data_IF_142020929566
#
_entry.id   IF_142020929566
#
_cell.length_a   1.000
_cell.length_b   1.000
_cell.length_c   1.000
_cell.angle_alpha   90.00
_cell.angle_beta   90.00
_cell.angle_gamma   90.00
#
_symmetry.space_group_name_H-M   'P 1'
#
loop_
_entity.id
_entity.type
_entity.pdbx_description
1 polymer ?
#
# COMPACT_ATOMS: atom_id res chain seq x y z
N UNK A 1 -61.88 27.17 -45.47
CA UNK A 1 -61.10 28.44 -45.24
C UNK A 1 -60.96 27.83 -43.56
N UNK A 2 -60.11 27.34 -43.38
CA UNK A 2 -59.37 26.85 -41.97
C UNK A 2 -59.07 28.01 -40.95
N UNK A 3 -59.89 28.45 -40.40
CA UNK A 3 -59.75 29.61 -39.31
C UNK A 3 -59.44 28.94 -38.28
N UNK A 4 -58.07 29.66 -38.18
CA UNK A 4 -56.75 29.52 -37.03
C UNK A 4 -57.55 30.34 -36.14
N UNK A 5 -57.76 29.77 -34.76
CA UNK A 5 -57.91 30.69 -33.53
C UNK A 5 -57.25 30.55 -32.60
N UNK A 6 -56.63 31.68 -31.75
CA UNK A 6 -55.48 31.83 -31.02
C UNK A 6 -55.38 30.42 -29.98
N UNK A 7 -56.90 30.34 -29.67
CA UNK A 7 -56.69 28.70 -28.15
C UNK A 7 -56.50 27.58 -29.66
N UNK A 8 -56.29 27.56 -30.86
CA UNK A 8 -55.49 26.19 -31.34
C UNK A 8 -54.07 26.00 -31.35
N UNK A 9 -53.25 27.99 -31.65
CA UNK A 9 -52.00 28.33 -31.45
C UNK A 9 -51.67 27.82 -30.41
N UNK A 10 -52.38 28.49 -29.16
CA UNK A 10 -51.84 28.06 -27.95
C UNK A 10 -52.02 26.51 -27.39
N UNK A 11 -52.84 26.10 -27.88
CA UNK A 11 -52.44 24.74 -27.96
C UNK A 11 -51.76 24.10 -28.55
N UNK A 12 -50.99 23.88 -30.05
CA UNK A 12 -50.09 23.60 -30.76
C UNK A 12 -49.01 23.63 -30.01
N UNK A 13 -48.84 25.22 -29.35
CA UNK A 13 -47.90 25.60 -28.77
C UNK A 13 -47.00 24.53 -27.19
N UNK A 14 -48.63 24.40 -26.97
CA UNK A 14 -48.27 23.89 -25.30
C UNK A 14 -47.51 21.98 -25.53
N UNK A 15 -48.36 21.55 -26.76
CA UNK A 15 -48.08 20.42 -26.94
C UNK A 15 -46.66 20.15 -27.80
N UNK A 16 -45.79 20.99 -28.53
CA UNK A 16 -44.55 21.41 -29.15
C UNK A 16 -43.80 21.42 -28.28
N UNK A 17 -43.84 22.15 -27.01
CA UNK A 17 -43.69 22.58 -25.35
C UNK A 17 -42.99 21.47 -25.07
N UNK A 18 -44.25 20.51 -24.71
CA UNK A 18 -44.12 19.61 -23.68
C UNK A 18 -43.46 18.27 -24.59
N UNK A 19 -43.61 18.42 -25.89
CA UNK A 19 -42.86 16.81 -26.40
C UNK A 19 -41.22 17.43 -27.01
N UNK A 20 -40.80 18.79 -27.23
CA UNK A 20 -39.74 19.06 -27.47
C UNK A 20 -39.06 18.88 -26.32
N UNK A 21 -39.91 19.57 -25.32
CA UNK A 21 -38.73 19.13 -23.80
C UNK A 21 -38.43 17.73 -23.35
N UNK A 22 -39.37 16.65 -23.85
CA UNK A 22 -39.32 15.69 -23.30
C UNK A 22 -37.69 15.04 -24.10
N UNK A 23 -37.91 15.51 -25.54
CA UNK A 23 -36.53 14.86 -26.43
C UNK A 23 -35.63 15.61 -26.31
N UNK A 24 -35.71 17.07 -25.18
CA UNK A 24 -34.22 17.72 -24.86
C UNK A 24 -33.40 16.81 -23.74
N UNK A 25 -34.45 16.28 -22.79
CA UNK A 25 -33.96 15.70 -21.21
C UNK A 25 -33.42 14.47 -21.51
N UNK A 26 -34.39 13.69 -22.86
CA UNK A 26 -33.64 12.08 -22.84
C UNK A 26 -32.73 12.31 -23.98
N UNK A 27 -31.99 13.44 -24.59
CA UNK A 27 -30.80 13.83 -25.41
C UNK A 27 -29.99 14.23 -24.74
N UNK A 28 -30.12 15.05 -23.71
CA UNK A 28 -29.12 15.34 -22.73
C UNK A 28 -28.50 14.54 -21.98
N UNK A 29 -29.46 13.39 -21.22
CA UNK A 29 -28.94 12.12 -20.64
C UNK A 29 -28.23 11.54 -21.32
N UNK A 30 -28.47 10.95 -22.57
CA UNK A 30 -27.90 10.09 -23.52
C UNK A 30 -26.54 10.63 -23.83
N UNK A 31 -26.49 11.53 -24.37
CA UNK A 31 -25.35 12.30 -25.40
C UNK A 31 -24.50 13.48 -24.73
N UNK A 32 -25.42 13.80 -23.57
CA UNK A 32 -24.78 15.00 -22.73
C UNK A 32 -25.49 16.34 -23.75
N UNK A 33 -24.34 17.75 -23.37
CA UNK A 33 -24.29 18.53 -24.05
C UNK A 33 -23.72 18.91 -25.47
N UNK A 34 -25.13 18.51 -26.35
CA UNK A 34 -24.42 18.70 -27.78
C UNK A 34 -25.56 19.78 -28.82
N UNK A 35 -24.97 19.66 -29.97
CA UNK A 35 -25.56 21.25 -30.92
C UNK A 35 -26.81 20.78 -30.81
N UNK A 36 -27.57 19.22 -31.09
CA UNK A 36 -28.82 19.11 -31.43
C UNK A 36 -29.47 19.07 -30.06
N UNK A 37 -29.08 18.81 -28.95
CA UNK A 37 -29.89 18.96 -27.30
C UNK A 37 -30.35 20.68 -27.05
N UNK A 38 -29.45 21.35 -27.67
CA UNK A 38 -29.68 22.69 -27.65
C UNK A 38 -30.47 22.99 -28.20
N UNK A 39 -30.41 23.03 -29.52
CA UNK A 39 -31.73 23.05 -30.80
C UNK A 39 -33.18 22.80 -29.90
N UNK A 40 -33.24 21.88 -29.77
CA UNK A 40 -34.34 20.75 -28.99
C UNK A 40 -34.97 22.08 -28.10
N UNK A 41 -33.93 22.74 -26.84
CA UNK A 41 -34.15 23.36 -25.90
C UNK A 41 -34.53 24.21 -26.57
N UNK A 42 -34.25 24.98 -27.55
CA UNK A 42 -34.63 25.90 -27.80
C UNK A 42 -36.38 25.95 -28.94
N UNK A 43 -36.10 24.91 -29.38
CA UNK A 43 -37.43 24.87 -29.44
C UNK A 43 -39.05 24.68 -29.09
N UNK A 44 -38.30 24.06 -27.55
CA UNK A 44 -39.31 24.28 -26.32
C UNK A 44 -39.55 25.53 -25.91
N UNK A 45 -38.14 26.26 -25.76
CA UNK A 45 -38.45 27.77 -24.93
C UNK A 45 -39.35 28.44 -26.62
N UNK A 46 -39.82 28.52 -27.70
CA UNK A 46 -40.26 28.39 -28.61
C UNK A 46 -41.63 28.07 -28.34
N UNK A 47 -41.98 27.17 -28.16
CA UNK A 47 -42.87 26.22 -27.77
C UNK A 47 -44.10 26.90 -26.67
N UNK A 48 -42.82 27.37 -25.71
CA UNK A 48 -43.63 27.91 -24.83
C UNK A 48 -44.23 29.69 -24.61
N UNK A 49 -42.92 30.01 -25.02
CA UNK A 49 -43.32 31.42 -25.53
C UNK A 49 -44.84 31.24 -26.13
N UNK A 50 -44.82 30.81 -27.48
CA UNK A 50 -46.37 30.98 -27.80
C UNK A 50 -47.32 30.36 -27.07
N UNK A 51 -47.34 29.38 -26.56
CA UNK A 51 -48.11 28.89 -25.32
C UNK A 51 -48.78 29.83 -24.31
N UNK A 52 -47.40 30.77 -23.63
CA UNK A 52 -47.86 31.66 -23.11
C UNK A 52 -48.76 33.29 -23.38
N UNK A 53 -48.20 33.61 -24.62
CA UNK A 53 -48.61 34.42 -25.31
C UNK A 53 -49.70 34.25 -25.84
N UNK A 54 -50.24 33.61 -26.18
CA UNK A 54 -51.55 33.22 -27.17
C UNK A 54 -52.52 32.50 -26.30
N UNK A 55 -52.22 31.83 -24.77
CA UNK A 55 -53.19 31.04 -24.35
C UNK A 55 -52.91 31.63 -23.03
N UNK A 56 -53.15 32.70 -22.08
CA UNK A 56 -52.16 32.86 -20.79
C UNK A 56 -52.88 32.58 -19.94
N UNK A 57 -54.36 32.31 -19.73
CA UNK A 57 -54.87 31.92 -19.01
C UNK A 57 -55.44 30.37 -18.89
N UNK A 58 -55.09 29.66 -19.92
CA UNK A 58 -55.08 28.15 -19.85
C UNK A 58 -53.57 27.70 -19.06
N UNK A 59 -52.19 28.77 -19.67
CA UNK A 59 -51.30 28.23 -18.87
C UNK A 59 -51.22 28.85 -17.26
N UNK A 60 -51.95 29.64 -17.04
CA UNK A 60 -52.79 30.13 -15.51
C UNK A 60 -53.19 28.90 -15.02
N UNK A 61 -53.76 28.60 -15.59
CA UNK A 61 -55.19 26.95 -14.55
C UNK A 61 -54.24 26.20 -14.83
N UNK A 62 -53.51 25.68 -16.10
CA UNK A 62 -52.62 24.78 -15.80
C UNK A 62 -51.39 24.72 -14.53
N UNK A 63 -50.61 25.83 -14.23
CA UNK A 63 -49.80 26.21 -13.15
C UNK A 63 -50.66 25.96 -11.73
N UNK A 64 -52.08 26.60 -11.68
CA UNK A 64 -53.09 26.73 -10.82
C UNK A 64 -53.56 25.37 -10.39
N UNK A 65 -53.47 24.33 -11.26
CA UNK A 65 -53.88 22.83 -10.76
C UNK A 65 -55.98 23.12 -11.21
N UNK A 66 -56.18 23.94 -11.08
CA UNK A 66 -57.75 24.30 -11.23
C UNK A 66 -58.28 23.85 -12.58
N UNK A 67 -57.64 23.13 -13.67
CA UNK A 67 -58.34 22.89 -14.50
C UNK A 67 -58.35 22.14 -15.69
N UNK A 68 -57.26 21.24 -15.16
CA UNK A 68 -56.62 20.33 -16.28
C UNK A 68 -57.12 19.11 -16.60
N UNK A 69 -57.41 18.75 -17.83
CA UNK A 69 -58.24 17.57 -18.33
C UNK A 69 -57.40 16.51 -17.97
N UNK A 70 -57.75 15.45 -17.22
CA UNK A 70 -56.99 14.14 -16.96
C UNK A 70 -55.80 13.76 -17.43
N UNK A 71 -56.18 13.81 -19.14
CA UNK A 71 -55.06 13.42 -20.14
C UNK A 71 -53.92 14.22 -20.07
N UNK A 72 -54.04 16.01 -20.31
CA UNK A 72 -52.85 16.67 -20.02
C UNK A 72 -51.90 16.71 -18.82
N UNK A 73 -52.86 16.51 -17.77
CA UNK A 73 -52.45 16.00 -16.25
C UNK A 73 -50.90 15.30 -16.80
N UNK A 74 -51.82 14.26 -16.79
CA UNK A 74 -50.42 12.91 -16.84
C UNK A 74 -49.24 13.31 -17.85
N UNK A 75 -49.90 13.46 -19.30
CA UNK A 75 -48.40 13.69 -19.97
C UNK A 75 -47.51 14.87 -19.46
N UNK A 76 -48.21 15.98 -18.80
CA UNK A 76 -46.93 17.03 -18.37
C UNK A 76 -46.28 16.33 -16.96
N UNK A 77 -47.19 15.31 -16.32
CA UNK A 77 -46.13 14.64 -15.11
C UNK A 77 -45.51 13.60 -15.73
N UNK A 78 -45.93 12.85 -16.32
CA UNK A 78 -44.23 12.43 -17.27
C UNK A 78 -43.09 13.03 -17.55
N UNK A 79 -43.33 14.51 -17.81
CA UNK A 79 -41.95 15.17 -18.05
C UNK A 79 -41.64 15.68 -17.24
N UNK A 80 -41.94 15.76 -15.92
CA UNK A 80 -41.58 16.92 -14.49
C UNK A 80 -41.02 15.18 -14.16
N UNK A 81 -41.38 13.97 -13.94
CA UNK A 81 -40.93 12.83 -13.41
C UNK A 81 -39.48 12.49 -14.37
N UNK A 82 -39.75 12.61 -15.70
CA UNK A 82 -38.25 12.41 -16.54
C UNK A 82 -37.32 13.02 -16.25
N UNK A 83 -38.11 14.68 -16.05
CA UNK A 83 -37.12 15.61 -15.59
C UNK A 83 -36.32 15.44 -14.53
N UNK A 84 -37.00 15.05 -13.48
CA UNK A 84 -36.26 14.94 -12.43
C UNK A 84 -35.58 13.82 -12.17
N UNK A 85 -35.52 12.64 -12.60
CA UNK A 85 -34.49 11.77 -12.87
C UNK A 85 -33.39 11.56 -13.58
N UNK A 86 -33.71 12.66 -15.04
CA UNK A 86 -32.64 12.86 -15.49
C UNK A 86 -31.45 13.86 -14.86
N UNK A 87 -32.27 15.37 -13.85
CA UNK A 87 -31.68 15.59 -12.96
C UNK A 87 -30.39 14.91 -11.99
N UNK A 88 -31.27 14.02 -11.71
CA UNK A 88 -30.48 13.43 -10.60
C UNK A 88 -29.59 12.27 -11.12
N UNK A 89 -29.80 11.87 -12.06
CA UNK A 89 -28.35 10.79 -13.41
C UNK A 89 -27.69 12.13 -13.55
N UNK A 90 -27.68 13.65 -13.90
CA UNK A 90 -26.70 14.22 -14.13
C UNK A 90 -26.25 14.74 -13.02
N UNK A 91 -26.95 15.31 -12.01
CA UNK A 91 -25.84 15.29 -10.60
C UNK A 91 -25.05 14.19 -9.76
N UNK A 92 -25.84 13.20 -9.84
CA UNK A 92 -24.55 11.49 -9.57
C UNK A 92 -23.27 11.32 -10.61
N UNK A 93 -23.74 11.66 -12.03
CA UNK A 93 -23.09 11.79 -12.99
C UNK A 93 -21.40 12.45 -12.80
N UNK A 94 -21.82 13.82 -12.43
CA UNK A 94 -20.37 15.13 -12.09
C UNK A 94 -20.07 14.63 -10.86
N UNK A 95 -20.91 14.37 -9.79
CA UNK A 95 -20.17 14.18 -8.52
C UNK A 95 -20.11 12.84 -8.66
N UNK A 96 -18.28 12.07 -8.12
CA UNK A 96 -18.41 11.15 -7.69
C UNK A 96 -18.29 10.86 -6.28
N UNK A 97 -19.81 10.83 -5.97
CA UNK A 97 -20.28 10.42 -4.53
C UNK A 97 -19.94 9.07 -4.21
N UNK A 98 -18.51 8.90 -3.97
CA UNK A 98 -18.61 7.55 -3.56
C UNK A 98 -19.16 6.96 -1.96
N UNK A 99 -20.32 6.82 -1.77
CA UNK A 99 -21.42 5.94 -1.11
C UNK A 99 -20.06 5.04 -0.45
N UNK A 100 -19.27 4.52 0.20
CA UNK A 100 -18.90 3.36 0.54
C UNK A 100 -19.89 2.69 1.46
N UNK A 101 -20.51 1.92 0.54
CA UNK A 101 -21.50 1.31 1.55
C UNK A 101 -21.13 -0.81 1.21
N UNK A 102 -19.46 -0.95 1.13
CA UNK A 102 -18.78 -2.24 1.03
C UNK A 102 -18.29 -2.31 2.43
N UNK A 103 -18.59 -3.58 2.83
CA UNK A 103 -18.00 -3.79 4.07
C UNK A 103 -16.44 -3.90 3.95
N UNK A 104 -15.54 -3.82 3.02
CA UNK A 104 -14.47 -4.10 3.34
C UNK A 104 -13.41 -2.66 2.48
N UNK A 105 -12.77 -2.43 3.54
CA UNK A 105 -11.72 -1.46 3.59
C UNK A 105 -10.51 -2.08 2.87
N UNK A 106 -10.82 -2.57 1.59
CA UNK A 106 -9.52 -3.19 0.87
C UNK A 106 -9.10 -1.74 0.13
N UNK A 107 -9.24 -0.86 -0.03
CA UNK A 107 -8.09 0.42 -1.17
C UNK A 107 -7.56 1.44 0.07
N UNK A 108 -7.71 1.31 1.54
CA UNK A 108 -6.97 1.60 2.57
C UNK A 108 -6.07 0.87 3.82
N UNK A 109 -4.92 1.58 3.54
CA UNK A 109 -3.96 0.83 4.99
C UNK A 109 -4.76 0.70 5.87
N UNK A 110 -4.06 0.22 6.98
CA UNK A 110 -4.68 0.12 8.91
C UNK A 110 -4.21 0.95 9.56
N UNK A 111 -4.66 1.56 10.27
CA UNK A 111 -3.79 2.32 11.52
C UNK A 111 -2.64 2.49 11.58
N UNK A 112 -2.33 1.36 11.92
CA UNK A 112 -1.17 0.84 12.30
C UNK A 112 -0.07 0.60 11.18
N UNK A 113 -0.39 0.35 10.15
CA UNK A 113 0.48 0.58 8.75
C UNK A 113 0.89 1.92 8.86
N UNK A 114 -0.32 3.05 8.78
CA UNK A 114 0.04 4.04 8.27
C UNK A 114 0.87 4.54 9.86
N UNK A 115 0.98 4.75 10.98
CA UNK A 115 1.82 5.01 12.00
C UNK A 115 3.30 4.56 11.68
N UNK A 116 3.35 2.94 11.12
CA UNK A 116 4.83 2.79 10.59
C UNK A 116 5.14 3.56 9.24
N UNK A 117 4.30 3.79 8.66
CA UNK A 117 4.55 4.77 7.78
C UNK A 117 5.21 6.13 7.58
N UNK A 118 4.35 6.62 8.81
CA UNK A 118 4.57 7.99 9.29
C UNK A 118 6.02 8.27 9.78
N UNK A 119 6.59 7.07 10.31
CA UNK A 119 8.16 7.22 10.90
C UNK A 119 9.43 6.50 9.67
N UNK A 120 8.61 6.48 8.80
CA UNK A 120 10.13 6.28 7.60
C UNK A 120 10.38 7.67 7.31
N UNK A 121 11.17 7.89 7.42
CA UNK A 121 11.97 9.91 7.30
C UNK A 121 13.26 9.56 5.77
N UNK A 122 13.57 8.12 5.11
CA UNK A 122 14.51 8.08 4.11
C UNK A 122 13.40 7.60 3.08
N UNK A 123 14.12 8.15 1.53
CA UNK A 123 13.39 7.47 0.66
C UNK A 123 13.47 5.87 0.46
N UNK A 124 12.56 5.26 0.25
CA UNK A 124 12.38 3.59 0.06
C UNK A 124 11.90 3.21 -1.32
N UNK A 125 12.51 2.70 -1.99
CA UNK A 125 12.12 1.58 -3.34
C UNK A 125 11.57 0.14 -2.81
N UNK A 126 10.64 -0.03 -3.22
CA UNK A 126 10.15 -1.32 -3.20
C UNK A 126 10.57 -1.73 -4.66
N UNK A 127 11.19 -2.86 -4.96
CA UNK A 127 11.56 -4.08 -6.17
C UNK A 127 10.83 -4.82 -6.06
N UNK A 128 9.86 -4.95 -7.55
CA UNK A 128 8.95 -6.24 -7.69
C UNK A 128 10.05 -7.10 -8.88
N UNK A 129 10.08 -8.02 -8.92
CA UNK A 129 11.14 -8.67 -10.15
C UNK A 129 9.41 -9.44 -10.57
N UNK A 130 9.04 -8.87 -12.19
CA UNK A 130 8.16 -9.66 -12.75
C UNK A 130 8.46 -10.17 -14.01
N UNK A 131 8.42 -11.22 -14.85
CA UNK A 131 8.50 -11.76 -16.31
C UNK A 131 7.42 -11.50 -16.58
N UNK A 132 7.30 -11.59 -18.27
CA UNK A 132 5.93 -11.21 -19.02
C UNK A 132 5.15 -12.26 -18.42
N UNK A 133 5.50 -13.28 -18.08
CA UNK A 133 4.34 -14.61 -17.61
C UNK A 133 3.29 -13.89 -16.60
N UNK A 134 3.86 -13.03 -15.56
CA UNK A 134 3.24 -13.13 -14.46
C UNK A 134 2.88 -11.42 -14.35
N UNK A 135 2.91 -10.59 -15.54
CA UNK A 135 1.54 -9.79 -15.55
C UNK A 135 0.78 -9.40 -14.45
N UNK A 136 -0.09 -10.72 -14.60
CA UNK A 136 -1.57 -10.00 -14.10
C UNK A 136 -1.05 -10.23 -12.36
N UNK A 137 0.07 -10.86 -12.00
CA UNK A 137 0.59 -10.44 -10.19
C UNK A 137 1.24 -9.55 -10.33
N UNK A 138 1.95 -8.87 -10.90
CA UNK A 138 2.51 -7.39 -11.20
C UNK A 138 1.32 -6.44 -10.98
N UNK A 139 0.33 -6.58 -11.73
CA UNK A 139 -1.44 -5.71 -11.71
C UNK A 139 -1.55 -5.75 -10.40
N UNK A 140 -2.10 -7.06 -9.97
CA UNK A 140 -2.67 -7.46 -8.37
C UNK A 140 -1.97 -5.90 -7.16
N UNK A 141 -0.09 -6.28 -7.47
CA UNK A 141 0.61 -6.29 -6.37
C UNK A 141 0.58 -4.69 -6.85
N UNK A 142 0.94 -4.01 -7.51
CA UNK A 142 0.62 -2.63 -8.13
C UNK A 142 -0.43 -1.69 -8.00
N UNK A 143 -1.59 -2.36 -7.43
CA UNK A 143 -2.69 -1.93 -6.77
C UNK A 143 -2.95 -1.65 -5.28
N UNK A 144 -1.84 -2.58 -4.18
CA UNK A 144 -1.22 -2.35 -2.98
C UNK A 144 -0.31 -1.59 -3.10
N UNK A 145 1.01 -1.64 -3.72
CA UNK A 145 2.00 -0.82 -3.83
C UNK A 145 1.44 0.60 -3.99
N UNK A 146 0.63 0.85 -4.71
CA UNK A 146 0.24 2.34 -5.21
C UNK A 146 -0.52 3.11 -3.80
N UNK A 147 -0.78 2.84 -2.45
CA UNK A 147 -1.31 2.94 -1.60
C UNK A 147 -0.22 3.14 -0.61
N UNK A 148 1.16 2.88 -0.70
CA UNK A 148 2.40 3.21 -0.04
C UNK A 148 3.00 4.02 -0.35
N UNK A 149 2.92 4.25 -1.92
CA UNK A 149 3.38 5.55 -2.29
C UNK A 149 2.88 7.11 -2.05
N UNK A 150 0.97 6.80 -2.21
CA UNK A 150 0.29 7.61 -1.69
C UNK A 150 -0.04 7.98 -0.46
N UNK A 151 0.33 7.03 0.16
CA UNK A 151 0.14 7.25 1.97
C UNK A 151 1.72 8.24 2.31
N UNK A 152 2.65 7.94 1.49
CA UNK A 152 4.34 8.50 2.01
C UNK A 152 4.37 9.90 1.14
N UNK A 153 3.85 9.97 0.29
CA UNK A 153 3.61 11.69 -0.77
C UNK A 153 4.93 11.15 -1.66
N UNK A 154 4.83 10.31 -2.61
CA UNK A 154 6.25 9.37 -3.39
C UNK A 154 7.78 9.78 -2.65
N UNK A 155 7.62 8.95 -0.96
CA UNK A 155 8.89 8.94 -0.57
C UNK A 155 9.09 7.51 -0.54
N UNK A 156 7.99 6.88 -0.50
CA UNK A 156 8.17 5.16 -0.83
C UNK A 156 7.61 5.25 -2.65
N UNK A 157 8.56 4.64 -3.65
CA UNK A 157 8.40 4.16 -4.49
C UNK A 157 8.67 2.94 -5.25
N UNK A 158 7.89 2.80 -5.99
CA UNK A 158 7.70 1.29 -6.66
C UNK A 158 8.33 1.26 -8.19
N UNK A 159 9.39 0.07 -8.23
CA UNK A 159 10.01 0.06 -9.49
C UNK A 159 9.99 -1.52 -9.81
N UNK A 160 9.08 -1.76 -11.31
CA UNK A 160 9.15 -3.40 -11.72
C UNK A 160 10.39 -3.54 -12.90
N UNK A 161 10.89 -4.88 -12.42
CA UNK A 161 12.14 -5.31 -13.03
C UNK A 161 11.43 -6.72 -13.58
N UNK A 162 11.90 -6.88 -14.75
CA UNK A 162 11.52 -8.12 -15.58
C UNK A 162 12.94 -9.00 -15.23
N UNK A 163 13.05 -10.87 -14.24
CA UNK A 163 14.39 -11.00 -14.17
C UNK A 163 14.57 -11.54 -16.03
N UNK A 164 14.08 -11.94 -16.76
CA UNK A 164 14.32 -12.58 -17.91
C UNK A 164 15.27 -11.10 -18.95
N UNK A 165 14.72 -10.17 -18.70
CA UNK A 165 15.56 -8.92 -19.71
C UNK A 165 16.74 -8.39 -18.91
N UNK A 166 16.52 -8.66 -17.29
CA UNK A 166 17.74 -7.63 -16.48
C UNK A 166 18.51 -8.97 -15.64
N UNK A 167 19.10 -10.01 -16.36
CA UNK A 167 19.13 -11.71 -15.24
C UNK A 167 20.04 -11.04 -14.28
N UNK A 168 21.28 -10.29 -14.68
CA UNK A 168 22.26 -9.43 -13.56
C UNK A 168 22.01 -8.62 -12.34
N UNK A 169 20.54 -7.69 -12.81
CA UNK A 169 19.99 -6.98 -11.10
C UNK A 169 19.27 -8.36 -10.53
N UNK A 170 18.69 -9.04 -11.07
CA UNK A 170 17.54 -9.98 -10.57
C UNK A 170 18.88 -11.07 -9.85
N UNK A 171 20.10 -11.42 -10.35
CA UNK A 171 20.95 -12.25 -9.59
C UNK A 171 21.46 -11.51 -8.72
N UNK A 172 21.70 -10.73 -8.49
CA UNK A 172 22.29 -9.90 -7.44
C UNK A 172 21.71 -9.02 -5.70
N UNK A 173 20.12 -9.49 -6.10
CA UNK A 173 19.17 -9.89 -5.42
C UNK A 173 18.87 -10.88 -4.95
N UNK A 174 19.31 -12.37 -5.81
CA UNK A 174 18.69 -13.44 -5.38
C UNK A 174 17.66 -13.55 -5.88
N UNK A 175 17.07 -12.60 -6.99
CA UNK A 175 15.28 -12.47 -6.64
C UNK A 175 15.35 -13.77 -8.43
N UNK A 176 13.80 -13.90 -7.94
CA UNK A 176 12.82 -15.32 -9.08
C UNK A 176 11.89 -14.34 -9.07
N UNK A 177 11.34 -15.16 -10.06
CA UNK A 177 10.26 -14.20 -10.95
C UNK A 177 8.71 -14.47 -9.56
N UNK A 178 8.22 -13.30 -9.63
CA UNK A 178 7.21 -13.11 -8.34
C UNK A 178 7.65 -12.15 -6.97
N UNK A 179 9.56 -12.17 -6.80
CA UNK A 179 9.58 -11.85 -5.82
C UNK A 179 9.56 -9.97 -5.54
N UNK A 180 9.29 -9.68 -4.20
CA UNK A 180 9.51 -8.31 -4.11
C UNK A 180 10.40 -8.15 -2.82
N UNK A 181 11.21 -7.26 -2.96
CA UNK A 181 12.20 -6.64 -2.32
C UNK A 181 12.01 -5.14 -1.68
N UNK A 182 12.37 -4.83 -0.44
CA UNK A 182 12.31 -2.71 -0.09
C UNK A 182 14.17 -2.91 0.65
N UNK A 183 14.27 -1.58 0.13
CA UNK A 183 15.81 -1.02 0.44
C UNK A 183 15.41 0.43 0.37
N UNK A 184 16.41 0.81 1.08
CA UNK A 184 16.27 2.10 0.97
C UNK A 184 17.36 3.02 -0.17
N UNK A 185 17.13 4.12 -1.01
CA UNK A 185 17.72 4.83 -1.81
C UNK A 185 18.65 5.71 -1.38
N UNK A 186 19.87 5.34 -2.00
CA UNK A 186 21.22 6.30 -2.00
C UNK A 186 20.95 8.15 -2.38
N UNK A 187 21.55 8.64 -2.12
CA UNK A 187 21.69 10.17 -2.53
C UNK A 187 21.93 10.09 -4.25
N UNK A 188 22.12 9.44 -4.88
CA UNK A 188 22.55 9.00 -6.65
C UNK A 188 21.45 8.40 -6.64
N UNK A 189 20.56 8.29 -6.07
CA UNK A 189 19.31 7.10 -6.34
C UNK A 189 19.56 6.03 -7.15
N UNK A 190 20.51 5.36 -6.34
CA UNK A 190 20.83 3.82 -6.36
C UNK A 190 20.29 3.15 -4.91
N UNK A 191 19.74 2.34 -5.17
CA UNK A 191 19.66 1.13 -3.99
C UNK A 191 20.84 0.41 -2.97
N UNK A 192 20.43 1.16 -1.82
CA UNK A 192 21.16 0.57 -0.75
C UNK A 192 20.81 -0.86 -0.44
N UNK A 193 22.13 -1.87 -1.09
CA UNK A 193 22.09 -3.49 -0.95
C UNK A 193 22.00 -3.56 0.20
N UNK A 194 23.12 -3.17 1.45
CA UNK A 194 23.10 -3.54 2.92
C UNK A 194 21.71 -3.55 3.42
N UNK A 195 20.72 -2.64 2.80
CA UNK A 195 19.67 -2.43 3.52
C UNK A 195 18.26 -3.40 3.41
N UNK A 196 18.96 -4.08 2.17
CA UNK A 196 17.81 -4.95 0.92
C UNK A 196 17.08 -5.89 1.94
N UNK A 197 16.02 -6.05 2.40
CA UNK A 197 14.43 -6.82 2.83
C UNK A 197 13.93 -7.46 2.05
N UNK A 198 13.33 -8.72 1.44
CA UNK A 198 12.82 -9.49 0.95
C UNK A 198 11.11 -9.18 1.93
N UNK A 199 10.03 -8.61 0.89
CA UNK A 199 8.80 -8.93 1.29
C UNK A 199 8.12 -10.54 1.25
N UNK A 200 7.84 -11.09 2.42
CA UNK A 200 7.56 -12.40 2.63
C UNK A 200 6.10 -12.35 1.36
N UNK A 201 5.72 -13.46 0.89
CA UNK A 201 4.40 -13.37 0.45
C UNK A 201 3.49 -14.34 1.24
N UNK A 202 3.08 -14.34 2.25
CA UNK A 202 2.33 -15.23 2.99
C UNK A 202 1.09 -14.68 2.99
N UNK A 203 0.17 -14.84 3.77
CA UNK A 203 -1.58 -14.69 3.84
C UNK A 203 -2.41 -13.38 3.61
N UNK A 204 -1.35 -12.54 3.84
CA UNK A 204 -1.57 -10.98 4.43
C UNK A 204 -0.75 -9.69 3.92
N UNK A 205 -0.71 -9.72 2.80
CA UNK A 205 0.10 -8.50 1.96
C UNK A 205 0.55 -7.03 2.61
N UNK A 206 -0.58 -6.83 3.11
CA UNK A 206 0.08 -5.84 4.35
C UNK A 206 0.94 -5.95 5.45
N UNK A 207 0.18 -6.96 6.25
CA UNK A 207 1.42 -7.34 7.24
C UNK A 207 2.75 -7.99 6.80
N UNK A 208 3.06 -8.56 5.67
CA UNK A 208 4.38 -8.79 5.37
C UNK A 208 5.12 -7.54 4.58
N UNK A 209 4.03 -6.52 4.32
CA UNK A 209 4.77 -5.30 4.19
C UNK A 209 5.36 -4.63 4.95
N UNK A 210 4.28 -4.01 5.85
CA UNK A 210 4.75 -3.64 6.74
C UNK A 210 5.69 -4.36 8.33
N UNK A 211 5.86 -5.55 8.02
CA UNK A 211 7.10 -6.45 8.92
C UNK A 211 8.17 -6.23 8.27
N UNK A 212 7.99 -6.13 6.71
CA UNK A 212 9.70 -6.01 6.00
C UNK A 212 10.03 -4.30 6.69
N UNK A 213 8.69 -3.73 6.23
CA UNK A 213 9.17 -2.05 6.60
C UNK A 213 9.71 -1.70 7.88
N UNK A 214 9.38 -2.60 9.27
CA UNK A 214 9.75 -2.42 10.19
C UNK A 214 11.13 -3.29 10.43
N UNK A 215 11.80 -3.95 9.57
CA UNK A 215 12.78 -4.74 9.85
C UNK A 215 13.61 -3.80 8.71
N UNK A 216 13.61 -2.83 7.32
CA UNK A 216 13.92 -2.29 7.12
C UNK A 216 14.76 -0.83 8.25
N UNK A 217 13.72 -0.11 8.97
CA UNK A 217 14.14 0.68 9.55
C UNK A 217 15.23 0.14 10.47
N UNK A 218 15.15 -0.91 11.24
CA UNK A 218 16.28 -1.59 12.08
C UNK A 218 17.47 -2.03 10.98
N UNK A 219 17.24 -1.80 10.15
CA UNK A 219 18.29 -2.44 9.17
C UNK A 219 19.56 -1.70 9.14
N UNK A 220 21.01 -2.32 9.65
CA UNK A 220 22.40 -1.77 9.87
C UNK A 220 22.23 -1.15 11.00
N UNK A 221 21.35 -0.92 12.02
CA UNK A 221 21.78 -0.50 13.53
C UNK A 221 21.83 -1.25 14.60
N UNK A 222 21.85 -2.48 14.38
CA UNK A 222 21.63 -3.41 15.43
C UNK A 222 22.64 -4.38 14.93
N UNK A 223 24.07 -4.21 15.71
CA UNK A 223 25.20 -5.65 15.91
C UNK A 223 25.18 -6.15 16.74
N UNK A 224 25.04 -7.62 16.26
CA UNK A 224 25.37 -8.80 16.87
C UNK A 224 26.51 -9.59 16.79
N UNK A 225 27.39 -9.57 17.71
CA UNK A 225 28.70 -10.32 18.00
C UNK A 225 28.90 -11.88 17.94
N UNK A 226 29.38 -12.52 16.94
CA UNK A 226 29.67 -14.10 17.51
C UNK A 226 31.14 -13.84 17.95
N UNK A 227 31.40 -14.40 18.79
CA UNK A 227 32.21 -15.18 19.85
C UNK A 227 33.49 -15.90 18.56
N UNK A 228 34.87 -16.19 18.53
CA UNK A 228 35.31 -16.26 17.61
C UNK A 228 36.46 -17.12 18.42
N UNK A 229 36.66 -16.86 19.74
CA UNK A 229 37.19 -17.68 21.00
C UNK A 229 36.64 -19.03 21.06
N UNK A 230 37.54 -19.71 22.14
CA UNK A 230 37.03 -21.22 22.83
C UNK A 230 36.45 -22.15 21.81
N UNK A 231 37.00 -22.08 20.53
CA UNK A 231 36.81 -23.45 19.69
C UNK A 231 35.34 -23.22 18.94
N UNK A 232 34.76 -22.05 19.16
CA UNK A 232 33.79 -21.48 18.54
C UNK A 232 33.46 -22.07 16.87
N UNK A 233 31.79 -21.40 16.43
CA UNK A 233 32.01 -21.92 14.86
C UNK A 233 31.88 -20.64 13.94
N UNK A 234 33.06 -20.55 12.88
CA UNK A 234 32.74 -19.71 12.50
C UNK A 234 31.32 -19.01 11.57
N UNK A 235 30.76 -17.98 11.73
CA UNK A 235 29.37 -17.95 11.07
C UNK A 235 29.35 -17.75 9.83
N UNK A 236 30.64 -17.60 9.26
CA UNK A 236 30.65 -17.71 7.39
C UNK A 236 31.23 -18.73 6.87
N UNK A 237 31.55 -20.02 7.68
CA UNK A 237 31.34 -21.34 7.53
C UNK A 237 29.96 -22.15 7.03
N UNK A 238 30.54 -22.26 5.29
CA UNK A 238 29.15 -22.91 4.48
C UNK A 238 29.37 -24.46 4.84
N UNK A 239 30.67 -24.99 5.81
CA UNK A 239 30.29 -27.00 5.70
C UNK A 239 28.88 -27.00 6.65
N UNK A 240 28.66 -28.58 6.58
CA UNK A 240 27.24 -29.04 7.18
C UNK A 240 28.10 -29.05 8.74
N UNK A 241 29.28 -28.17 9.42
CA UNK A 241 28.85 -28.09 10.52
C UNK A 241 29.66 -26.42 10.84
N UNK A 242 29.08 -25.98 9.87
CA UNK A 242 29.58 -24.14 10.20
C UNK A 242 28.05 -23.99 10.39
N UNK A 243 28.03 -21.86 10.29
CA UNK A 243 26.81 -21.61 11.06
C UNK A 243 26.40 -20.38 9.79
N UNK A 244 26.55 -20.48 8.84
CA UNK A 244 26.12 -19.86 7.62
C UNK A 244 24.41 -19.74 7.34
N UNK A 245 23.90 -20.82 7.52
CA UNK A 245 22.80 -20.37 7.75
C UNK A 245 21.96 -19.86 8.76
N UNK A 246 22.83 -19.84 9.90
CA UNK A 246 22.05 -19.00 10.93
C UNK A 246 22.58 -17.43 10.64
N UNK A 247 23.79 -17.26 10.29
CA UNK A 247 24.38 -15.77 9.54
C UNK A 247 23.57 -15.06 8.85
N UNK A 248 23.50 -16.21 7.84
CA UNK A 248 22.11 -15.45 7.01
C UNK A 248 20.71 -15.51 7.38
N UNK A 249 20.17 -16.02 7.93
CA UNK A 249 19.21 -15.67 8.72
C UNK A 249 18.85 -14.67 9.65
N UNK A 250 20.26 -14.35 9.86
CA UNK A 250 20.39 -13.17 11.05
C UNK A 250 20.51 -11.59 10.01
N UNK A 251 21.07 -12.00 9.10
CA UNK A 251 20.62 -10.80 8.46
C UNK A 251 19.77 -10.66 7.42
N UNK A 252 18.75 -11.94 6.97
CA UNK A 252 17.56 -11.52 6.23
C UNK A 252 16.34 -10.73 7.31
N UNK A 253 17.07 -11.25 8.82
CA UNK A 253 16.18 -10.49 9.60
C UNK A 253 16.49 -9.17 9.37
N UNK A 254 16.98 -8.83 9.06
CA UNK A 254 17.94 -6.99 8.86
C UNK A 254 19.26 -6.59 10.09
N UNK A 255 19.62 -7.32 10.46
CA UNK A 255 20.47 -7.43 11.57
C UNK A 255 21.94 -7.20 11.27
N UNK A 256 22.90 -6.90 12.02
CA UNK A 256 24.10 -6.96 11.40
C UNK A 256 25.24 -8.01 12.25
N UNK A 257 26.24 -8.52 11.36
CA UNK A 257 27.16 -9.83 12.28
C UNK A 257 28.54 -9.16 12.63
N UNK A 258 29.20 -9.15 13.56
CA UNK A 258 30.79 -9.00 13.46
C UNK A 258 31.09 -9.96 13.98
N UNK A 259 32.41 -10.12 13.85
CA UNK A 259 33.40 -11.49 14.89
C UNK A 259 33.79 -10.55 16.02
N UNK A 260 33.74 -11.07 17.31
CA UNK A 260 34.55 -10.92 18.36
C UNK A 260 35.19 -12.02 18.73
N UNK A 261 36.42 -11.51 19.41
CA UNK A 261 37.99 -12.45 19.77
C UNK A 261 37.60 -12.22 21.55
N UNK A 262 36.52 -13.08 22.42
CA UNK A 262 36.36 -12.96 23.70
C UNK A 262 37.83 -12.92 24.43
N UNK A 263 38.94 -13.87 24.05
CA UNK A 263 40.14 -14.44 24.38
C UNK A 263 40.90 -12.71 24.31
N UNK A 264 41.02 -12.04 23.48
CA UNK A 264 41.57 -11.01 23.08
C UNK A 264 41.07 -10.09 24.05
N UNK A 265 39.85 -9.86 24.16
CA UNK A 265 39.45 -8.94 25.29
C UNK A 265 39.67 -8.79 26.48
N UNK A 266 39.61 -10.57 26.94
CA UNK A 266 40.03 -10.77 28.41
C UNK A 266 41.69 -10.42 28.49
N UNK A 267 42.44 -11.09 27.67
CA UNK A 267 44.12 -10.25 27.59
C UNK A 267 44.23 -9.33 27.77
N UNK A 268 43.05 -8.25 26.46
CA UNK A 268 43.78 -6.84 26.56
C UNK A 268 43.22 -5.72 27.87
N UNK A 269 42.06 -6.93 28.57
CA UNK A 269 41.00 -6.06 29.60
C UNK A 269 40.34 -5.01 28.80
N UNK A 270 39.64 -5.16 27.63
CA UNK A 270 38.88 -4.49 27.00
C UNK A 270 37.97 -4.86 27.11
N UNK A 271 36.42 -3.81 26.87
CA UNK A 271 35.55 -3.82 26.73
C UNK A 271 34.81 -4.55 25.65
N UNK A 272 33.60 -5.15 25.45
CA UNK A 272 32.74 -5.20 24.27
C UNK A 272 32.73 -4.16 23.68
N UNK A 273 32.66 -3.81 22.40
CA UNK A 273 31.88 -2.93 21.41
C UNK A 273 30.81 -2.30 22.44
N UNK A 274 30.54 -0.80 22.18
CA UNK A 274 29.26 -0.23 22.77
C UNK A 274 28.24 -0.59 21.97
N UNK A 275 28.57 -0.59 20.42
CA UNK A 275 26.81 -0.85 19.57
C UNK A 275 26.67 -2.60 19.75
N UNK A 276 27.63 -3.34 20.34
CA UNK A 276 26.88 -4.72 20.69
C UNK A 276 25.29 -4.83 20.98
N UNK A 277 24.16 -5.11 20.63
CA UNK A 277 22.81 -5.71 20.73
C UNK A 277 23.12 -7.14 21.55
N UNK A 278 23.99 -7.81 20.79
CA UNK A 278 23.82 -9.01 21.71
C UNK A 278 25.19 -9.60 21.54
N UNK A 279 25.89 -10.42 22.33
CA UNK A 279 26.90 -11.21 21.93
C UNK A 279 25.93 -12.92 21.98
N UNK A 280 27.06 -14.01 20.97
CA UNK A 280 26.56 -15.03 20.91
C UNK A 280 27.55 -16.17 20.98
N UNK A 281 27.55 -16.65 21.77
CA UNK A 281 28.92 -17.75 22.41
C UNK A 281 28.12 -19.09 21.76
N UNK A 282 28.77 -19.30 20.60
CA UNK A 282 28.20 -20.48 20.12
C UNK A 282 29.15 -22.14 20.15
N UNK A 283 28.56 -22.84 20.92
CA UNK A 283 29.42 -24.20 20.97
C UNK A 283 30.84 -24.00 21.22
N UNK A 284 30.97 -23.07 23.14
CA UNK A 284 32.65 -23.21 23.47
C UNK A 284 32.59 -24.16 23.67
N UNK A 285 33.78 -24.55 23.44
CA UNK A 285 34.92 -26.12 23.77
C UNK A 285 35.29 -25.96 24.87
N UNK A 286 36.21 -24.94 25.65
CA UNK A 286 37.05 -24.55 26.18
C UNK A 286 36.41 -23.63 27.69
N UNK A 287 36.58 -23.56 29.02
CA UNK A 287 35.57 -22.57 29.59
C UNK A 287 36.72 -21.18 29.28
N UNK A 288 35.84 -20.50 29.98
CA UNK A 288 36.81 -18.90 29.35
C UNK A 288 37.13 -18.72 30.75
N UNK A 289 38.11 -18.13 30.82
CA UNK A 289 38.83 -17.77 32.46
C UNK A 289 37.97 -16.18 33.14
N UNK A 290 38.75 -16.53 34.18
CA UNK A 290 38.23 -15.01 35.02
C UNK A 290 38.19 -13.52 34.32
N UNK A 291 39.50 -13.48 33.50
CA UNK A 291 39.46 -12.22 32.73
C UNK A 291 38.46 -11.95 31.93
N UNK A 292 37.73 -12.81 30.73
CA UNK A 292 36.91 -13.16 29.79
C UNK A 292 35.51 -13.06 30.72
N UNK A 293 35.40 -13.50 31.68
CA UNK A 293 34.05 -13.37 32.48
C UNK A 293 34.03 -12.00 33.21
N UNK A 294 34.75 -11.81 33.36
CA UNK A 294 35.56 -10.07 34.21
C UNK A 294 34.87 -8.83 33.07
N UNK A 295 34.96 -8.93 31.57
CA UNK A 295 34.55 -8.75 30.03
C UNK A 295 32.64 -8.95 30.32
N UNK A 296 32.74 -10.02 30.15
CA UNK A 296 31.07 -10.61 30.16
C UNK A 296 30.57 -9.94 30.86
N UNK A 297 30.49 -10.15 32.32
CA UNK A 297 30.38 -9.23 33.50
C UNK A 297 29.71 -7.91 33.26
N UNK A 298 31.05 -6.90 32.83
CA UNK A 298 30.53 -5.86 32.66
C UNK A 298 30.00 -5.42 31.20
N UNK A 299 29.64 -6.30 30.35
CA UNK A 299 29.08 -6.37 29.37
C UNK A 299 27.45 -6.54 29.70
N UNK A 300 26.68 -7.83 30.76
CA UNK A 300 25.73 -7.49 31.44
C UNK A 300 25.29 -6.35 32.21
N UNK A 301 26.38 -6.07 32.98
CA UNK A 301 26.27 -4.86 34.38
C UNK A 301 25.53 -4.04 33.14
N UNK A 302 25.91 -3.63 32.14
CA UNK A 302 25.75 -2.59 31.10
C UNK A 302 23.84 -2.63 30.65
N UNK A 303 23.70 -3.45 30.86
CA UNK A 303 22.79 -4.08 30.00
C UNK A 303 22.25 -4.42 28.49
N UNK A 304 23.80 -5.20 28.07
CA UNK A 304 24.13 -6.25 26.92
C UNK A 304 22.97 -7.48 27.47
N UNK A 305 23.10 -8.06 25.88
CA UNK A 305 22.65 -8.94 25.83
C UNK A 305 23.44 -10.45 25.22
N UNK A 306 23.04 -11.60 26.32
CA UNK A 306 24.15 -12.61 26.08
C UNK A 306 23.10 -13.87 25.58
N UNK A 307 23.36 -14.77 24.15
CA UNK A 307 23.09 -15.90 23.75
C UNK A 307 24.12 -16.93 23.82
N UNK A 308 23.78 -17.77 24.39
CA UNK A 308 24.49 -19.08 24.84
C UNK A 308 23.84 -19.98 24.07
N UNK A 309 25.00 -20.83 23.44
CA UNK A 309 24.64 -22.35 22.54
C UNK A 309 25.36 -23.37 22.70
N UNK A 310 25.21 -23.84 24.31
CA UNK A 310 26.37 -25.03 24.48
C UNK A 310 25.80 -26.06 23.90
N UNK A 311 27.11 -26.91 23.59
CA UNK A 311 26.58 -28.40 23.37
C UNK A 311 26.78 -29.44 24.74
N UNK A 312 26.42 -30.62 24.42
CA UNK A 312 25.90 -31.06 25.72
C UNK A 312 27.18 -32.11 25.51
N UNK A 313 28.36 -31.76 25.76
CA UNK A 313 29.34 -32.56 25.52
C UNK A 313 29.87 -33.27 26.48
N UNK A 314 29.98 -34.55 26.48
CA UNK A 314 30.48 -35.47 27.65
C UNK A 314 31.77 -35.31 27.55
N UNK A 315 32.69 -34.50 27.68
CA UNK A 315 33.75 -34.25 27.94
C UNK A 315 34.39 -34.16 29.27
N UNK A 316 35.60 -34.08 29.95
CA UNK A 316 35.78 -34.09 31.58
C UNK A 316 35.59 -32.58 32.26
N UNK A 317 35.65 -31.71 31.40
CA UNK A 317 35.11 -30.44 31.51
C UNK A 317 33.93 -29.59 30.68
N UNK A 318 33.09 -30.16 30.98
CA UNK A 318 31.70 -29.05 30.47
C UNK A 318 31.65 -28.00 30.69
N UNK A 319 31.39 -27.14 29.42
CA UNK A 319 30.95 -25.61 29.76
C UNK A 319 29.94 -25.82 30.63
N UNK A 320 29.27 -24.67 31.54
CA UNK A 320 28.49 -24.86 32.59
C UNK A 320 28.52 -25.87 33.34
N UNK A 321 29.80 -26.67 33.83
CA UNK A 321 29.58 -27.29 34.56
C UNK A 321 29.35 -26.94 36.41
N UNK A 322 28.79 -27.86 37.19
CA UNK A 322 28.71 -27.40 38.88
C UNK A 322 30.05 -26.94 39.38
N UNK A 323 29.68 -26.02 39.85
CA UNK A 323 31.22 -25.34 40.67
C UNK A 323 31.94 -24.62 39.29
N UNK A 324 31.87 -24.30 38.30
CA UNK A 324 32.46 -23.72 37.11
C UNK A 324 32.50 -22.12 36.99
N UNK A 325 33.36 -21.44 36.53
CA UNK A 325 33.23 -19.76 36.32
C UNK A 325 32.01 -18.98 36.22
N UNK A 326 30.88 -20.09 35.49
CA UNK A 326 29.72 -19.34 35.25
C UNK A 326 28.60 -19.24 36.95
N UNK A 327 28.89 -20.15 37.75
CA UNK A 327 28.19 -20.34 38.79
C UNK A 327 28.65 -19.15 40.02
#
# INVERSE_FOLDING_TARGET
DVVITRQRVGQIGSYAFGLALHIAILGLVWTGWSTPVIIVFFVAAVGLATWVAFTPRDFAAFITGRQARYGTMAFFSAILLSGIVAMTYLLVREQAFTFDLTMSEEFTLSPETKDVLGRITRPVQITGFYSSQNLLLRAIDDQFFRLYETETNGLIRRVYIDPDEAPGVAASFGATDGSVYISYVNADGSIDTATLARVPRGSSQERDMTEALLRLQIAGTVTVYFDTSHGARDPLDTSPEGLSGIHAGIQESGLITAPLDMLALGEANSDVPDDAAAVLLVRPLTDYSEAEIAVIDRYLDRGGALFIMADVLFNNDPFLKQDGAFD
#
